data_IF_201550861006
#
_entry.id   IF_201550861006
#
_cell.length_a   1.000
_cell.length_b   1.000
_cell.length_c   1.000
_cell.angle_alpha   90.00
_cell.angle_beta   90.00
_cell.angle_gamma   90.00
#
_symmetry.space_group_name_H-M   'P 1'
#
loop_
_entity.id
_entity.type
_entity.pdbx_description
1 polymer ?
#
# COMPACT_ATOMS: atom_id res chain seq x y z
N UNK A 1 -48.20 22.24 -53.70
CA UNK A 1 -46.69 21.82 -54.10
C UNK A 1 -45.79 22.48 -53.49
N UNK A 2 -46.15 23.44 -52.51
CA UNK A 2 -45.17 24.15 -51.86
C UNK A 2 -45.11 23.72 -50.21
N UNK A 3 -46.48 23.39 -50.00
CA UNK A 3 -46.47 22.89 -48.54
C UNK A 3 -45.15 21.43 -48.10
N UNK A 4 -45.48 20.71 -48.79
CA UNK A 4 -44.72 19.74 -48.75
C UNK A 4 -42.76 19.67 -48.75
N UNK A 5 -42.71 20.68 -49.25
CA UNK A 5 -40.84 21.27 -49.22
C UNK A 5 -40.75 21.87 -48.05
N UNK A 6 -41.51 22.82 -46.97
CA UNK A 6 -41.39 23.19 -46.35
C UNK A 6 -41.03 22.14 -44.69
N UNK A 7 -41.89 20.86 -45.10
CA UNK A 7 -42.01 20.04 -43.98
C UNK A 7 -40.86 19.47 -44.36
N UNK A 8 -40.28 18.78 -45.33
CA UNK A 8 -39.25 17.85 -45.65
C UNK A 8 -37.81 18.42 -44.57
N UNK A 9 -37.82 20.01 -45.04
CA UNK A 9 -36.41 20.41 -44.66
C UNK A 9 -36.73 20.52 -43.09
N UNK A 10 -37.74 20.88 -42.54
CA UNK A 10 -37.91 20.77 -41.13
C UNK A 10 -37.64 19.40 -40.62
N UNK A 11 -37.91 18.60 -41.24
CA UNK A 11 -37.70 17.13 -40.35
C UNK A 11 -36.26 17.10 -40.60
N UNK A 12 -35.58 17.09 -41.81
CA UNK A 12 -33.89 16.93 -42.05
C UNK A 12 -33.19 17.47 -40.70
N UNK A 13 -33.72 19.01 -40.56
CA UNK A 13 -32.68 19.70 -39.79
C UNK A 13 -33.36 18.72 -37.81
N UNK A 14 -34.36 18.89 -37.85
CA UNK A 14 -34.80 18.50 -36.21
C UNK A 14 -33.98 17.25 -36.17
N UNK A 15 -33.86 16.05 -37.37
CA UNK A 15 -32.63 15.16 -37.57
C UNK A 15 -31.63 15.00 -36.89
N UNK A 16 -30.90 16.38 -37.69
CA UNK A 16 -29.30 16.61 -36.88
C UNK A 16 -29.03 17.32 -36.12
N UNK A 17 -30.05 17.97 -35.72
CA UNK A 17 -29.84 18.35 -34.06
C UNK A 17 -30.61 17.47 -33.65
N UNK A 18 -31.07 16.43 -33.33
CA UNK A 18 -31.84 15.52 -32.48
C UNK A 18 -30.20 14.43 -32.19
N UNK A 19 -29.50 14.06 -33.54
CA UNK A 19 -27.85 13.81 -33.77
C UNK A 19 -26.81 14.34 -33.18
N UNK A 20 -26.72 15.32 -33.38
CA UNK A 20 -26.02 16.50 -32.52
C UNK A 20 -25.99 16.53 -30.67
N UNK A 21 -27.63 16.40 -30.44
CA UNK A 21 -27.58 16.75 -29.16
C UNK A 21 -27.30 15.12 -28.72
N UNK A 22 -27.57 13.96 -28.98
CA UNK A 22 -26.90 12.66 -28.67
C UNK A 22 -25.70 12.32 -29.16
N UNK A 23 -24.89 13.04 -29.73
CA UNK A 23 -23.41 13.16 -29.66
C UNK A 23 -23.01 13.74 -28.50
N UNK A 24 -23.41 14.74 -28.07
CA UNK A 24 -23.05 15.87 -26.98
C UNK A 24 -23.35 15.29 -25.49
N UNK A 25 -24.39 14.28 -25.54
CA UNK A 25 -24.73 13.53 -24.56
C UNK A 25 -24.09 12.08 -24.41
N UNK A 26 -23.65 11.70 -25.46
CA UNK A 26 -22.91 10.71 -25.36
C UNK A 26 -21.46 10.73 -25.09
N UNK A 27 -20.56 12.32 -25.38
CA UNK A 27 -19.46 12.50 -24.83
C UNK A 27 -19.16 12.92 -23.57
N UNK A 28 -20.61 13.79 -23.13
CA UNK A 28 -20.54 14.04 -21.54
C UNK A 28 -20.55 12.95 -20.50
N UNK A 29 -21.10 11.54 -20.98
CA UNK A 29 -20.79 10.67 -19.70
C UNK A 29 -19.99 9.76 -19.64
N UNK A 30 -18.60 10.64 -20.03
CA UNK A 30 -16.68 9.92 -19.86
C UNK A 30 -16.34 10.36 -19.08
N UNK A 31 -16.91 11.69 -18.36
CA UNK A 31 -15.58 12.06 -16.92
C UNK A 31 -15.92 11.46 -16.20
N UNK A 32 -15.54 10.65 -15.64
CA UNK A 32 -15.22 9.73 -14.25
C UNK A 32 -14.18 10.61 -13.44
N UNK A 33 -14.65 11.48 -12.25
CA UNK A 33 -14.24 12.07 -11.74
C UNK A 33 -13.53 11.15 -10.29
N UNK A 34 -12.52 11.13 -9.83
CA UNK A 34 -12.15 10.38 -9.20
C UNK A 34 -12.09 10.81 -7.45
N UNK A 35 -13.31 10.00 -6.64
CA UNK A 35 -13.61 10.46 -5.26
C UNK A 35 -12.69 10.19 -4.26
N UNK A 36 -11.76 10.91 -3.80
CA UNK A 36 -10.77 10.82 -2.54
C UNK A 36 -11.72 10.71 -0.81
N UNK A 37 -11.48 10.08 -0.13
CA UNK A 37 -11.65 9.66 1.25
C UNK A 37 -10.29 10.40 2.26
N UNK A 38 -11.07 10.45 3.10
CA UNK A 38 -9.86 10.54 4.58
C UNK A 38 -10.90 10.24 5.86
N UNK A 39 -10.22 9.53 6.42
CA UNK A 39 -10.88 9.30 7.75
C UNK A 39 -10.03 9.24 8.96
N UNK A 40 -10.24 9.59 10.16
CA UNK A 40 -11.14 10.98 10.07
C UNK A 40 -10.91 12.24 9.17
N UNK A 41 -12.12 12.84 9.19
CA UNK A 41 -11.76 14.47 8.47
C UNK A 41 -11.33 15.14 9.65
N UNK A 42 -11.41 14.98 10.58
CA UNK A 42 -10.50 15.94 11.67
C UNK A 42 -9.67 15.20 12.79
N UNK A 43 -8.40 16.06 12.70
CA UNK A 43 -7.58 15.57 13.47
C UNK A 43 -7.19 16.61 14.56
N UNK A 44 -7.40 16.31 16.29
CA UNK A 44 -7.12 17.20 17.69
C UNK A 44 -5.79 16.41 17.96
N UNK A 45 -4.76 17.09 18.57
CA UNK A 45 -3.90 16.81 19.19
C UNK A 45 -3.81 17.06 20.57
N UNK A 46 -4.33 16.49 21.24
CA UNK A 46 -4.33 17.10 22.49
C UNK A 46 -3.40 17.25 23.88
N UNK A 47 -3.35 18.13 24.58
CA UNK A 47 -2.32 18.46 25.62
C UNK A 47 -0.49 18.21 24.86
N UNK A 48 -0.14 18.68 23.93
CA UNK A 48 0.67 18.64 23.22
C UNK A 48 1.85 19.68 23.96
N UNK A 49 3.25 19.29 24.80
CA UNK A 49 4.14 19.96 25.67
C UNK A 49 4.55 21.05 24.30
N UNK A 50 4.78 22.21 24.42
CA UNK A 50 6.27 23.16 23.80
C UNK A 50 7.02 22.57 23.95
N UNK A 51 8.10 22.47 22.38
CA UNK A 51 8.85 21.67 21.60
C UNK A 51 8.51 20.47 21.79
N UNK A 52 7.09 19.72 22.07
CA UNK A 52 7.24 18.24 22.34
C UNK A 52 6.60 17.66 21.16
N UNK A 53 5.95 16.33 21.32
CA UNK A 53 6.08 15.06 20.60
C UNK A 53 4.59 14.85 20.05
N UNK A 54 3.59 14.58 19.30
CA UNK A 54 2.63 13.67 18.97
C UNK A 54 2.27 13.24 17.72
N UNK A 55 2.16 12.14 17.63
CA UNK A 55 1.68 11.04 16.17
C UNK A 55 0.21 11.22 16.52
N UNK A 56 -0.36 10.76 15.47
CA UNK A 56 -1.65 10.86 15.09
C UNK A 56 -1.84 9.83 13.57
N UNK A 57 -2.52 9.25 13.04
CA UNK A 57 -2.47 8.15 12.23
C UNK A 57 -3.74 8.60 11.18
N UNK A 58 -4.02 8.79 9.77
CA UNK A 58 -4.97 8.99 9.00
C UNK A 58 -5.02 8.38 7.67
N UNK A 59 -6.58 7.81 7.66
CA UNK A 59 -6.42 6.77 6.52
C UNK A 59 -7.15 7.75 5.19
N UNK A 60 -6.48 7.68 4.35
CA UNK A 60 -7.09 7.82 2.50
C UNK A 60 -6.91 7.21 1.77
N UNK A 61 -8.47 6.93 1.50
CA UNK A 61 -8.75 6.04 0.10
C UNK A 61 -9.28 6.70 -0.67
N UNK A 62 -9.15 6.26 -2.26
CA UNK A 62 -9.87 6.24 -3.48
C UNK A 62 -10.79 5.18 -3.94
N UNK A 63 -11.83 5.74 -4.78
CA UNK A 63 -12.32 4.86 -5.78
C UNK A 63 -12.04 4.06 -7.08
N UNK A 64 -10.42 4.73 -7.23
CA UNK A 64 -10.15 4.41 -8.35
C UNK A 64 -9.54 3.20 -8.16
N UNK A 65 -9.39 2.13 -8.88
CA UNK A 65 -9.37 0.79 -9.77
C UNK A 65 -7.72 0.88 -10.03
N UNK A 66 -7.23 2.20 -10.76
CA UNK A 66 -5.86 2.58 -10.99
C UNK A 66 -5.30 3.48 -10.44
N UNK A 67 -3.62 2.96 -10.07
CA UNK A 67 -3.21 3.95 -8.86
C UNK A 67 -3.23 5.27 -8.93
N UNK A 68 -3.54 6.28 -7.67
CA UNK A 68 -3.81 7.48 -8.38
C UNK A 68 -2.94 8.20 -7.11
N UNK A 69 -1.92 9.20 -7.53
CA UNK A 69 -1.28 9.57 -6.78
C UNK A 69 -1.90 11.22 -6.00
N UNK A 70 -1.66 10.91 -4.47
CA UNK A 70 -1.81 11.91 -4.05
C UNK A 70 -0.23 12.74 -3.53
N UNK A 71 -0.93 14.08 -3.79
CA UNK A 71 -0.06 15.20 -3.21
C UNK A 71 -0.57 15.90 -1.58
N UNK A 72 0.96 16.17 -0.50
CA UNK A 72 0.24 16.47 0.08
C UNK A 72 1.12 17.82 1.00
N UNK A 73 0.13 18.52 1.29
CA UNK A 73 -0.02 20.27 1.97
C UNK A 73 0.15 20.94 2.88
N UNK A 74 0.80 20.97 3.64
CA UNK A 74 0.29 21.41 5.07
C UNK A 74 0.07 23.13 5.19
N UNK A 75 -1.34 23.75 5.55
CA UNK A 75 -1.29 25.40 5.58
C UNK A 75 -2.29 25.69 6.68
N UNK A 76 -1.93 26.59 6.97
CA UNK A 76 -2.24 27.58 8.20
C UNK A 76 -1.46 27.75 9.35
N UNK A 77 -1.51 28.14 10.67
CA UNK A 77 -0.52 29.01 11.49
C UNK A 77 0.42 27.84 11.85
N UNK A 78 -0.49 26.16 11.91
CA UNK A 78 0.46 25.36 12.26
C UNK A 78 1.06 24.79 11.23
N UNK A 79 1.18 24.90 9.80
CA UNK A 79 1.70 24.58 8.94
C UNK A 79 3.15 24.04 8.83
N UNK A 80 4.20 24.42 9.89
CA UNK A 80 5.49 24.66 10.08
C UNK A 80 5.91 23.39 11.25
N UNK A 81 4.80 23.07 12.08
CA UNK A 81 4.70 22.16 13.05
C UNK A 81 4.31 21.04 12.51
N UNK A 82 3.71 20.76 11.66
CA UNK A 82 3.23 19.62 11.46
C UNK A 82 4.01 18.70 10.15
N UNK A 83 4.08 17.38 10.92
CA UNK A 83 5.52 16.58 9.94
C UNK A 83 4.55 15.45 9.32
N UNK A 84 4.82 14.79 8.35
CA UNK A 84 4.34 13.71 8.22
C UNK A 84 5.22 12.70 7.14
N UNK A 85 4.52 11.31 7.15
CA UNK A 85 5.63 10.52 6.78
C UNK A 85 5.71 10.48 5.00
N UNK A 86 5.27 10.94 3.70
CA UNK A 86 5.82 11.48 2.79
C UNK A 86 4.89 12.42 2.19
N UNK A 87 5.72 13.29 1.02
CA UNK A 87 4.86 14.46 0.46
C UNK A 87 4.00 13.83 -0.49
N UNK A 88 4.13 12.56 -1.14
CA UNK A 88 3.11 12.10 -2.27
C UNK A 88 2.93 10.55 -1.60
N UNK A 89 2.39 9.80 -2.06
CA UNK A 89 1.93 8.44 -2.20
C UNK A 89 0.98 8.33 -3.76
N UNK A 90 1.03 6.50 -3.76
CA UNK A 90 -0.11 6.17 -4.25
C UNK A 90 -1.30 5.51 -3.45
N UNK A 91 -2.33 5.29 -4.05
CA UNK A 91 -3.83 4.92 -3.24
C UNK A 91 -4.42 4.68 -4.69
N UNK A 92 -5.53 3.32 -4.23
CA UNK A 92 -6.11 2.52 -5.16
C UNK A 92 -7.52 1.91 -3.91
N UNK A 93 -8.32 1.56 -5.17
CA UNK A 93 -9.54 1.05 -4.37
C UNK A 93 -9.03 -0.28 -3.90
N UNK A 94 -9.42 -0.59 -2.66
CA UNK A 94 -8.60 -1.53 -2.16
C UNK A 94 -6.94 -1.65 -1.57
N UNK A 95 -6.81 -0.31 -1.13
CA UNK A 95 -5.72 -0.47 -1.10
C UNK A 95 -5.44 1.01 -0.72
N UNK A 96 -5.78 1.51 0.75
CA UNK A 96 -5.94 2.73 1.39
C UNK A 96 -4.68 2.96 1.95
N UNK A 97 -3.96 3.74 2.24
CA UNK A 97 -2.93 4.63 2.51
C UNK A 97 -3.04 4.58 3.91
N UNK A 98 -2.40 4.69 5.34
CA UNK A 98 -2.43 4.89 6.54
C UNK A 98 -1.09 6.42 6.35
N UNK A 99 -1.46 7.89 6.73
CA UNK A 99 -0.16 8.83 6.34
C UNK A 99 -0.12 8.90 8.01
N UNK A 100 0.85 9.01 8.41
CA UNK A 100 1.70 9.46 9.75
C UNK A 100 1.66 10.94 9.81
N UNK A 101 1.10 11.16 10.63
CA UNK A 101 1.10 13.13 10.89
C UNK A 101 1.21 13.12 12.65
N UNK A 102 2.57 14.31 12.56
CA UNK A 102 3.47 14.41 13.66
C UNK A 102 3.10 15.78 13.75
N UNK A 103 2.53 16.41 14.99
CA UNK A 103 2.68 17.18 15.50
C UNK A 103 3.81 17.84 16.24
N UNK A 104 4.39 18.98 16.18
CA UNK A 104 5.79 18.95 16.79
C UNK A 104 6.30 20.36 17.19
N UNK A 105 5.16 21.37 17.82
CA UNK A 105 5.31 22.72 18.19
C UNK A 105 6.52 23.19 18.78
N UNK A 106 6.87 24.63 18.46
CA UNK A 106 7.82 25.18 18.92
C UNK A 106 7.90 25.23 20.67
N UNK A 107 9.03 25.49 20.67
CA UNK A 107 9.00 25.66 22.23
C UNK A 107 8.94 26.62 22.66
N UNK A 108 8.46 27.87 22.16
CA UNK A 108 8.35 28.93 23.08
C UNK A 108 6.87 29.50 22.30
N UNK A 109 6.18 29.00 21.71
CA UNK A 109 4.56 29.00 21.06
C UNK A 109 3.88 29.08 22.72
N UNK A 110 2.87 29.90 22.51
CA UNK A 110 2.06 30.00 24.44
C UNK A 110 1.28 28.79 24.22
N UNK A 111 0.54 28.61 25.11
CA UNK A 111 -0.51 28.00 25.38
C UNK A 111 -1.65 27.69 24.66
N UNK A 112 -2.60 26.91 24.64
CA UNK A 112 -3.54 27.13 23.30
C UNK A 112 -4.38 26.38 22.71
N UNK A 113 -5.00 26.54 21.60
CA UNK A 113 -5.73 25.91 20.55
C UNK A 113 -5.31 26.58 19.39
N UNK A 114 -4.15 25.72 18.00
CA UNK A 114 -3.63 26.16 17.20
C UNK A 114 -4.59 25.13 16.26
N UNK A 115 -4.78 26.27 14.84
CA UNK A 115 -5.65 25.25 14.21
C UNK A 115 -4.55 25.69 12.63
N UNK A 116 -4.79 24.78 12.10
CA UNK A 116 -4.72 24.20 10.45
C UNK A 116 -5.24 23.41 9.33
N UNK A 117 -4.78 23.03 8.57
CA UNK A 117 -4.97 21.85 7.68
C UNK A 117 -3.99 21.07 6.50
N UNK A 118 -4.35 20.14 6.18
CA UNK A 118 -3.52 19.36 5.43
C UNK A 118 -4.42 18.70 4.44
N UNK A 119 -3.68 19.74 3.39
CA UNK A 119 -4.59 19.77 2.08
C UNK A 119 -3.80 18.39 1.21
N UNK A 120 -4.98 17.30 0.96
CA UNK A 120 -5.01 16.03 -0.01
C UNK A 120 -4.87 16.60 -1.22
N UNK A 121 -4.26 17.10 -2.49
CA UNK A 121 -4.42 16.83 -3.40
C UNK A 121 -4.30 16.10 -4.91
N UNK A 122 -5.15 15.42 -5.79
CA UNK A 122 -5.03 14.50 -6.90
C UNK A 122 -3.76 15.06 -7.37
N UNK A 123 -2.74 14.69 -7.94
CA UNK A 123 -1.69 14.89 -8.78
C UNK A 123 -2.18 14.41 -10.19
N UNK A 124 -1.85 15.58 -11.19
CA UNK A 124 -2.01 15.53 -12.61
C UNK A 124 -2.85 13.65 -12.87
N UNK A 125 -3.80 13.41 -13.23
CA UNK A 125 -4.11 12.11 -14.13
C UNK A 125 -4.27 12.12 -15.51
N UNK A 126 -3.19 12.07 -16.07
CA UNK A 126 -3.23 12.64 -17.49
C UNK A 126 -1.42 12.76 -18.10
N UNK A 127 -1.19 12.19 -18.92
CA UNK A 127 -0.04 12.39 -19.56
C UNK A 127 -0.32 12.78 -20.78
N UNK A 128 0.46 14.32 -21.01
CA UNK A 128 -0.53 15.42 -21.59
C UNK A 128 0.24 14.99 -23.27
N UNK A 129 -0.61 14.52 -24.20
CA UNK A 129 0.10 13.91 -25.73
C UNK A 129 0.53 15.65 -26.07
N UNK A 130 1.86 16.00 -26.20
CA UNK A 130 2.39 16.99 -26.62
C UNK A 130 1.85 17.58 -27.53
N UNK A 131 0.77 19.05 -27.38
CA UNK A 131 -0.06 19.78 -28.34
C UNK A 131 -0.84 19.66 -28.33
N UNK A 132 -1.61 19.00 -27.02
CA UNK A 132 -3.48 19.52 -27.14
C UNK A 132 -3.66 19.72 -25.49
N UNK A 133 -4.61 21.13 -25.29
CA UNK A 133 -5.19 21.58 -23.65
C UNK A 133 -5.93 20.31 -23.28
N UNK A 134 -5.20 19.74 -22.31
CA UNK A 134 -5.95 18.48 -21.35
C UNK A 134 -6.57 19.45 -20.28
N UNK A 135 -7.66 19.34 -20.19
CA UNK A 135 -8.56 19.40 -19.23
C UNK A 135 -8.44 18.80 -18.02
N UNK A 136 -7.31 19.30 -17.05
CA UNK A 136 -6.81 18.86 -15.94
C UNK A 136 -7.96 18.73 -14.63
N UNK A 137 -8.73 17.82 -14.34
CA UNK A 137 -9.39 17.85 -12.93
C UNK A 137 -8.64 17.34 -12.02
N UNK A 138 -8.54 18.19 -10.97
CA UNK A 138 -7.65 17.91 -9.70
C UNK A 138 -8.41 18.19 -7.93
N UNK A 139 -8.80 17.01 -7.74
CA UNK A 139 -9.50 16.92 -6.47
C UNK A 139 -8.65 16.92 -5.62
N UNK A 140 -9.33 18.02 -4.49
CA UNK A 140 -8.47 18.39 -3.33
C UNK A 140 -9.53 17.89 -2.38
N UNK A 141 -9.48 17.75 -1.37
CA UNK A 141 -9.59 17.53 0.72
C UNK A 141 -8.55 17.99 1.39
N UNK A 142 -9.33 18.42 2.32
CA UNK A 142 -8.74 19.19 3.92
C UNK A 142 -9.24 18.78 5.00
N UNK A 143 -7.97 17.98 5.50
CA UNK A 143 -8.29 17.54 7.08
C UNK A 143 -7.92 18.38 7.90
N UNK A 144 -9.20 19.17 9.00
CA UNK A 144 -8.69 20.21 9.71
C UNK A 144 -8.06 19.30 10.88
N UNK A 145 -6.51 20.23 11.26
CA UNK A 145 -6.04 19.87 12.34
C UNK A 145 -6.42 21.01 13.70
N UNK A 146 -6.31 20.36 14.90
CA UNK A 146 -6.29 21.37 16.30
C UNK A 146 -5.03 20.15 16.91
N UNK A 147 -4.42 21.65 17.13
CA UNK A 147 -2.99 21.43 18.26
C UNK A 147 -3.28 22.31 19.14
N UNK A 148 -3.84 21.33 21.04
CA UNK A 148 -3.75 21.93 21.82
C UNK A 148 -2.60 22.22 22.56
N UNK A 149 -1.82 23.18 23.19
CA UNK A 149 -0.44 23.49 23.29
C UNK A 149 -0.70 23.34 25.25
N UNK A 150 0.13 23.03 25.85
CA UNK A 150 0.02 23.02 27.14
C UNK A 150 1.37 22.83 27.83
N UNK A 151 1.51 23.36 29.29
CA UNK A 151 3.01 23.41 30.08
C UNK A 151 2.71 22.33 31.07
N UNK A 152 1.57 21.30 31.24
CA UNK A 152 1.13 20.41 31.91
C UNK A 152 1.85 19.36 31.45
N UNK A 153 2.79 18.36 32.01
CA UNK A 153 3.65 17.15 31.76
C UNK A 153 2.08 16.06 32.53
N UNK A 154 2.22 15.05 31.59
CA UNK A 154 1.65 13.44 31.70
C UNK A 154 2.40 12.68 31.58
N UNK A 155 2.73 12.28 32.83
CA UNK A 155 3.29 10.91 32.10
C UNK A 155 1.76 9.43 32.37
N UNK A 156 1.88 8.72 31.47
CA UNK A 156 1.04 7.55 31.36
C UNK A 156 1.73 6.50 29.96
N UNK A 157 1.39 5.09 30.88
CA UNK A 157 1.75 4.44 29.88
C UNK A 157 1.61 3.04 30.34
N UNK A 158 1.20 2.34 29.37
CA UNK A 158 0.44 1.09 29.70
C UNK A 158 1.52 0.07 28.42
N UNK A 159 2.10 -1.43 29.35
CA UNK A 159 2.65 -2.28 28.74
C UNK A 159 1.24 -3.21 28.64
N UNK A 160 1.23 -4.45 27.27
CA UNK A 160 0.27 -5.17 27.35
C UNK A 160 1.10 -6.25 26.42
N UNK A 161 0.37 -7.05 25.96
CA UNK A 161 1.13 -8.45 24.85
C UNK A 161 2.74 -9.07 25.26
N UNK A 162 2.12 -9.10 26.61
CA UNK A 162 3.36 -10.01 26.86
C UNK A 162 3.44 -11.33 26.95
N UNK A 163 4.76 -11.64 26.26
CA UNK A 163 4.89 -13.32 25.00
C UNK A 163 6.25 -13.63 26.08
N UNK A 164 6.14 -14.84 26.19
CA UNK A 164 7.64 -15.81 25.86
C UNK A 164 7.66 -17.22 25.61
N UNK A 165 8.60 -17.78 25.00
CA UNK A 165 8.91 -18.98 24.11
C UNK A 165 9.93 -19.55 25.30
N UNK A 166 9.43 -20.75 24.72
CA UNK A 166 10.07 -21.97 25.36
C UNK A 166 11.52 -22.13 24.86
N UNK A 167 12.35 -22.26 24.84
CA UNK A 167 13.61 -22.17 24.31
C UNK A 167 14.68 -23.80 24.42
N UNK A 168 15.43 -24.09 23.35
CA UNK A 168 16.90 -24.95 23.88
C UNK A 168 17.89 -24.32 24.52
N UNK A 169 18.29 -24.99 25.82
CA UNK A 169 19.01 -24.67 26.68
C UNK A 169 20.60 -24.47 25.93
N UNK A 170 20.87 -23.05 26.67
CA UNK A 170 21.98 -22.62 25.84
C UNK A 170 21.62 -21.58 24.74
N UNK A 171 20.29 -21.60 24.15
CA UNK A 171 19.91 -20.13 23.56
C UNK A 171 18.98 -19.48 24.66
N UNK A 172 18.87 -17.90 23.68
CA UNK A 172 18.55 -17.09 24.79
C UNK A 172 16.45 -17.03 24.78
N UNK A 173 16.50 -16.50 25.94
CA UNK A 173 14.89 -16.20 26.55
C UNK A 173 14.64 -15.05 26.01
N UNK A 174 13.55 -14.78 25.28
CA UNK A 174 13.07 -13.43 24.24
C UNK A 174 11.68 -13.43 25.34
N UNK A 175 11.63 -12.84 25.44
CA UNK A 175 10.81 -11.38 26.06
C UNK A 175 9.92 -10.45 25.34
N UNK A 176 9.26 -10.43 24.64
CA UNK A 176 8.42 -9.89 24.04
C UNK A 176 7.16 -8.97 24.71
N UNK A 177 7.03 -7.64 24.37
CA UNK A 177 5.63 -6.75 24.88
C UNK A 177 5.85 -5.84 24.17
N UNK A 178 4.49 -5.02 24.37
CA UNK A 178 4.45 -3.44 23.84
C UNK A 178 4.50 -2.56 25.17
N UNK A 179 4.43 -1.67 24.55
CA UNK A 179 4.45 -0.34 25.33
C UNK A 179 3.99 0.66 24.81
N UNK A 180 2.57 1.29 25.04
CA UNK A 180 1.84 2.53 24.86
C UNK A 180 2.21 3.38 25.34
N UNK A 181 2.81 4.70 24.90
CA UNK A 181 2.35 6.38 25.78
C UNK A 181 1.68 6.37 25.58
N UNK A 182 1.04 6.98 26.55
CA UNK A 182 -0.40 7.66 26.49
C UNK A 182 -0.10 9.44 26.86
N UNK A 183 0.94 9.17 27.65
CA UNK A 183 1.49 10.57 28.16
C UNK A 183 1.79 11.70 27.07
N UNK A 184 2.41 12.87 26.98
CA UNK A 184 2.83 13.75 26.53
C UNK A 184 4.37 14.02 26.95
N UNK A 185 5.31 12.77 27.27
CA UNK A 185 6.46 13.01 27.46
C UNK A 185 7.09 11.85 27.07
N UNK A 186 8.15 11.96 26.69
CA UNK A 186 8.84 10.58 26.41
C UNK A 186 9.57 9.96 27.44
N UNK A 187 9.47 8.83 27.59
CA UNK A 187 9.16 7.86 28.65
C UNK A 187 10.32 6.79 28.19
N UNK A 188 10.85 6.22 29.08
CA UNK A 188 12.43 5.52 28.91
C UNK A 188 11.78 3.76 30.14
N UNK A 189 10.79 3.21 29.60
CA UNK A 189 10.33 2.35 30.68
C UNK A 189 11.62 1.57 31.20
N UNK A 190 11.52 1.33 32.33
CA UNK A 190 12.21 0.44 33.29
C UNK A 190 11.56 -0.84 33.17
N UNK A 191 11.62 -2.13 33.04
CA UNK A 191 11.62 -3.40 32.79
C UNK A 191 12.38 -4.24 33.51
N UNK A 192 11.75 -5.23 34.63
CA UNK A 192 12.82 -6.23 35.46
C UNK A 192 11.89 -7.10 35.21
N UNK A 193 12.57 -8.47 34.85
CA UNK A 193 12.22 -9.66 34.67
C UNK A 193 12.94 -10.14 35.52
N UNK A 194 12.11 -11.74 36.53
CA UNK A 194 12.08 -12.29 37.52
C UNK A 194 12.54 -13.60 37.20
N UNK A 195 12.89 -14.14 37.06
CA UNK A 195 12.46 -15.87 36.89
C UNK A 195 12.85 -16.90 37.93
N UNK A 196 11.03 -17.52 38.28
CA UNK A 196 11.27 -18.21 39.08
C UNK A 196 11.39 -19.71 38.82
N UNK A 197 11.79 -20.28 40.02
CA UNK A 197 12.18 -21.87 39.93
C UNK A 197 10.80 -22.45 39.82
N UNK A 198 10.79 -23.83 39.48
CA UNK A 198 9.25 -24.43 39.20
C UNK A 198 8.14 -24.54 40.63
N UNK A 199 8.73 -24.65 41.42
CA UNK A 199 7.87 -24.07 42.39
C UNK A 199 7.06 -22.88 43.02
N UNK A 200 8.03 -21.34 42.15
CA UNK A 200 7.82 -20.27 42.77
C UNK A 200 7.92 -19.91 43.82
N UNK A 201 9.27 -20.40 44.44
CA UNK A 201 9.74 -19.98 45.86
C UNK A 201 11.10 -19.35 45.76
N UNK A 202 11.79 -19.60 45.04
CA UNK A 202 13.22 -18.89 44.51
C UNK A 202 13.42 -18.28 43.52
N UNK A 203 13.58 -16.79 43.51
CA UNK A 203 14.41 -15.91 42.08
C UNK A 203 15.67 -16.67 41.63
N UNK A 204 15.41 -17.26 40.85
CA UNK A 204 17.49 -17.64 40.29
C UNK A 204 17.88 -17.03 39.23
N UNK A 205 17.07 -15.87 38.50
CA UNK A 205 17.71 -15.23 37.94
C UNK A 205 16.75 -13.69 37.82
N UNK A 206 17.28 -12.98 38.33
CA UNK A 206 16.61 -11.18 37.91
C UNK A 206 17.42 -10.71 36.74
N UNK A 207 17.01 -9.56 36.13
CA UNK A 207 17.64 -8.97 35.16
C UNK A 207 16.61 -7.58 35.04
N UNK A 208 17.64 -5.99 34.93
CA UNK A 208 17.01 -4.77 34.63
C UNK A 208 17.41 -4.56 33.61
N UNK A 209 16.19 -3.99 32.66
CA UNK A 209 16.33 -3.55 31.13
C UNK A 209 15.94 -1.61 31.13
N UNK A 210 17.04 -1.03 30.47
CA UNK A 210 16.12 0.21 30.25
C UNK A 210 16.71 0.99 29.10
N UNK A 211 15.99 0.71 27.99
CA UNK A 211 17.41 0.60 26.52
C UNK A 211 16.58 1.83 26.05
N UNK A 212 15.25 1.55 25.61
CA UNK A 212 14.56 2.31 24.61
C UNK A 212 13.60 3.34 25.02
N UNK A 213 13.86 4.07 24.09
CA UNK A 213 12.75 5.56 24.32
C UNK A 213 11.16 5.66 23.47
N UNK A 214 10.66 5.62 24.17
CA UNK A 214 9.02 5.86 23.29
C UNK A 214 8.35 7.38 23.82
N UNK A 215 7.91 7.67 22.39
CA UNK A 215 8.03 8.96 22.49
C UNK A 215 6.28 8.87 22.66
N UNK A 216 5.86 10.47 23.03
CA UNK A 216 4.59 10.68 23.52
C UNK A 216 4.00 9.88 22.14
N UNK A 217 2.49 9.49 22.77
CA UNK A 217 1.41 9.11 22.14
C UNK A 217 1.77 7.93 20.91
N UNK A 218 2.73 7.23 21.15
CA UNK A 218 3.36 6.04 20.24
C UNK A 218 3.42 4.84 21.19
N UNK A 219 3.48 3.53 20.35
CA UNK A 219 3.68 2.28 20.52
C UNK A 219 5.39 2.42 20.44
N UNK A 220 6.24 1.12 21.29
CA UNK A 220 7.22 1.00 21.56
C UNK A 220 7.10 -1.27 21.77
N UNK A 221 7.72 -1.31 20.64
CA UNK A 221 7.85 -2.88 20.75
C UNK A 221 9.08 -3.05 21.36
N UNK A 222 8.80 -4.10 22.42
CA UNK A 222 10.24 -4.57 23.17
C UNK A 222 10.07 -5.74 23.42
N UNK A 223 12.12 -6.23 23.00
CA UNK A 223 12.22 -7.52 22.54
C UNK A 223 13.75 -7.77 23.62
N UNK A 224 13.44 -8.38 24.89
CA UNK A 224 14.66 -8.24 25.46
C UNK A 224 15.11 -9.88 25.96
N UNK A 225 16.29 -9.73 25.53
CA UNK A 225 17.32 -11.47 25.85
C UNK A 225 18.00 -11.96 27.10
N UNK A 226 17.31 -12.93 27.38
CA UNK A 226 18.34 -13.19 28.76
C UNK A 226 18.79 -14.45 28.60
N UNK A 227 20.44 -14.76 28.87
CA UNK A 227 20.67 -16.11 28.42
C UNK A 227 20.16 -17.44 29.40
N UNK A 228 19.96 -18.22 28.72
CA UNK A 228 19.47 -19.72 29.63
C UNK A 228 20.33 -20.76 30.09
N UNK A 229 21.27 -20.39 29.48
CA UNK A 229 22.80 -21.47 30.26
C UNK A 229 23.13 -22.08 31.36
N UNK A 230 22.47 -21.19 32.65
CA UNK A 230 22.50 -21.16 33.49
C UNK A 230 21.36 -22.16 33.99
N UNK A 231 20.42 -22.19 33.31
CA UNK A 231 18.93 -22.57 34.08
C UNK A 231 19.57 -24.22 33.73
N UNK A 232 18.50 -25.23 34.42
CA UNK A 232 18.37 -26.40 33.99
C UNK A 232 17.07 -27.04 33.42
N UNK A 233 17.27 -28.28 32.39
CA UNK A 233 15.95 -28.64 31.83
C UNK A 233 14.52 -28.92 32.96
N UNK A 234 13.74 -28.10 32.45
CA UNK A 234 12.25 -28.19 32.86
C UNK A 234 11.16 -26.70 32.44
N UNK A 235 10.26 -26.93 33.50
CA UNK A 235 9.46 -25.13 33.32
C UNK A 235 9.68 -24.20 34.18
N UNK A 236 9.67 -22.94 33.78
CA UNK A 236 10.07 -21.84 34.70
C UNK A 236 8.75 -20.89 34.63
N UNK A 237 8.66 -19.69 35.58
CA UNK A 237 8.08 -19.13 35.60
C UNK A 237 9.01 -17.49 35.47
N UNK A 238 7.94 -16.58 34.88
CA UNK A 238 8.78 -15.58 34.69
C UNK A 238 7.76 -13.96 34.89
N UNK A 239 8.16 -13.29 35.91
CA UNK A 239 7.51 -12.20 36.33
C UNK A 239 8.11 -11.28 35.52
N UNK A 240 7.72 -10.59 34.75
CA UNK A 240 7.69 -9.14 33.97
C UNK A 240 7.26 -8.01 34.54
N UNK A 241 7.93 -7.08 34.98
CA UNK A 241 7.63 -6.01 35.21
C UNK A 241 7.61 -4.48 34.82
N UNK A 242 7.11 -4.19 34.07
CA UNK A 242 7.36 -2.46 33.42
C UNK A 242 6.91 -1.65 34.73
N UNK A 243 7.87 -1.05 35.27
CA UNK A 243 7.79 -0.57 36.54
C UNK A 243 7.17 1.05 36.35
N UNK A 244 7.24 1.65 35.49
CA UNK A 244 7.09 2.92 35.43
C UNK A 244 5.67 2.91 34.51
N UNK A 245 4.71 1.69 34.16
CA UNK A 245 3.94 1.82 33.38
C UNK A 245 3.03 1.13 34.09
N UNK A 246 3.37 0.74 35.59
CA UNK A 246 2.59 -0.19 36.64
C UNK A 246 1.83 -1.16 36.10
N UNK A 247 2.47 -1.58 34.89
CA UNK A 247 1.95 -2.81 34.43
C UNK A 247 2.91 -4.61 34.30
N UNK A 248 2.48 -5.40 34.42
CA UNK A 248 3.20 -6.75 35.44
C UNK A 248 2.43 -7.67 34.47
N UNK A 249 3.11 -9.09 34.25
CA UNK A 249 2.73 -10.32 33.87
C UNK A 249 3.58 -11.47 34.30
N UNK A 250 2.93 -12.27 35.17
CA UNK A 250 3.11 -13.66 34.94
C UNK A 250 3.45 -14.79 33.67
N UNK A 251 4.26 -15.26 32.93
CA UNK A 251 4.24 -15.93 31.80
C UNK A 251 5.19 -17.60 32.31
N UNK A 252 4.89 -18.76 31.59
CA UNK A 252 5.66 -19.67 31.74
C UNK A 252 6.23 -20.24 30.47
N UNK A 253 7.62 -20.45 30.92
CA UNK A 253 8.23 -21.23 29.67
C UNK A 253 8.97 -22.35 29.88
N UNK A 254 9.43 -23.36 28.72
CA UNK A 254 10.26 -24.21 29.22
C UNK A 254 11.51 -24.15 28.82
N UNK A 255 12.74 -24.58 29.49
CA UNK A 255 13.96 -24.80 29.30
C UNK A 255 13.84 -26.12 28.45
N UNK A 256 14.05 -26.36 27.26
CA UNK A 256 14.35 -27.55 26.64
C UNK A 256 15.68 -28.57 26.60
N UNK A 257 15.95 -29.29 26.01
CA UNK A 257 16.93 -30.29 25.46
C UNK A 257 17.41 -29.67 24.11
N UNK A 258 18.78 -29.44 23.46
CA UNK A 258 19.11 -29.02 22.24
C UNK A 258 18.21 -29.83 21.07
N UNK A 259 17.98 -29.71 20.52
CA UNK A 259 17.30 -30.66 19.03
C UNK A 259 15.90 -31.34 19.46
N UNK A 260 14.81 -30.45 20.80
CA UNK A 260 14.08 -30.71 21.24
C UNK A 260 12.55 -29.84 20.00
N UNK A 261 13.10 -28.96 19.74
CA UNK A 261 12.04 -27.90 19.17
C UNK A 261 12.47 -28.01 17.94
N UNK A 262 11.39 -27.97 16.50
CA UNK A 262 11.10 -28.71 15.14
C UNK A 262 11.22 -27.58 14.43
N UNK A 263 12.41 -27.47 13.05
CA UNK A 263 12.41 -26.71 12.50
C UNK A 263 11.04 -27.46 11.85
N UNK A 264 9.90 -26.88 10.99
CA UNK A 264 9.34 -26.96 10.30
C UNK A 264 8.84 -26.19 9.07
N UNK A 265 8.79 -26.17 7.67
CA UNK A 265 8.18 -25.02 6.86
C UNK A 265 7.66 -25.86 5.77
N UNK A 266 6.93 -24.98 5.13
CA UNK A 266 6.20 -25.17 3.84
C UNK A 266 6.24 -24.25 2.74
N UNK A 267 6.05 -24.29 1.70
CA UNK A 267 6.34 -23.14 0.45
C UNK A 267 4.75 -23.11 0.18
N UNK A 268 4.18 -21.98 0.50
CA UNK A 268 3.30 -21.88 -0.16
C UNK A 268 2.18 -21.83 -1.36
N UNK A 269 3.66 -21.14 -2.04
CA UNK A 269 3.83 -21.35 -3.89
C UNK A 269 4.54 -20.24 -4.10
N UNK A 270 4.49 -20.21 -5.84
CA UNK A 270 5.23 -19.41 -6.59
C UNK A 270 4.49 -18.40 -7.03
N UNK A 271 4.20 -17.06 -6.66
CA UNK A 271 3.74 -15.98 -7.76
C UNK A 271 4.24 -15.46 -8.54
N UNK A 272 3.29 -15.50 -10.11
CA UNK A 272 4.10 -14.45 -10.60
C UNK A 272 3.00 -13.84 -11.55
N UNK A 273 3.06 -12.93 -12.68
CA UNK A 273 1.94 -12.43 -13.64
C UNK A 273 1.55 -14.16 -14.36
N UNK A 274 0.40 -13.83 -14.89
CA UNK A 274 0.32 -15.12 -15.63
C UNK A 274 0.99 -14.83 -16.98
N UNK A 275 0.76 -13.24 -17.64
CA UNK A 275 1.18 -13.26 -18.98
C UNK A 275 2.20 -11.65 -19.06
N UNK A 276 3.52 -11.89 -19.81
CA UNK A 276 4.34 -11.14 -19.97
C UNK A 276 4.59 -10.89 -21.44
N UNK A 277 5.35 -9.31 -21.10
CA UNK A 277 5.63 -9.06 -23.04
C UNK A 277 7.13 -9.44 -23.39
N UNK A 278 8.33 -9.76 -23.94
CA UNK A 278 9.37 -10.12 -23.98
C UNK A 278 10.41 -8.55 -23.73
N UNK A 279 11.27 -8.73 -22.96
CA UNK A 279 12.12 -7.91 -22.11
C UNK A 279 11.28 -6.97 -21.01
N UNK A 280 10.54 -7.50 -20.72
CA UNK A 280 9.49 -6.41 -19.30
C UNK A 280 10.25 -7.71 -18.17
N UNK A 281 10.46 -6.60 -16.91
CA UNK A 281 10.94 -7.09 -15.78
C UNK A 281 9.45 -7.89 -15.31
N UNK A 282 9.81 -9.09 -14.89
CA UNK A 282 8.39 -10.25 -13.93
C UNK A 282 8.63 -10.15 -12.92
N UNK A 283 8.12 -9.95 -12.36
CA UNK A 283 8.02 -10.37 -10.33
C UNK A 283 7.84 -11.70 -10.13
N UNK A 284 8.88 -12.16 -9.75
CA UNK A 284 8.16 -13.47 -8.55
C UNK A 284 8.04 -13.67 -7.35
N UNK A 285 7.41 -14.04 -6.92
CA UNK A 285 7.58 -14.13 -5.23
C UNK A 285 6.92 -15.48 -5.08
N UNK A 286 8.25 -15.99 -3.73
CA UNK A 286 8.05 -17.16 -3.41
C UNK A 286 7.18 -16.72 -1.73
N UNK A 287 6.47 -17.38 -1.47
CA UNK A 287 5.68 -17.55 0.14
C UNK A 287 5.91 -18.71 0.74
N UNK A 288 6.94 -18.40 1.73
CA UNK A 288 7.28 -19.31 2.98
C UNK A 288 6.51 -19.19 3.84
N UNK A 289 5.83 -20.46 4.59
CA UNK A 289 5.49 -20.24 6.14
C UNK A 289 6.75 -21.25 6.91
N UNK A 290 6.60 -20.15 8.04
CA UNK A 290 7.24 -21.03 9.28
C UNK A 290 6.43 -21.94 9.72
N UNK A 291 5.97 -23.17 10.08
CA UNK A 291 5.36 -24.20 11.06
C UNK A 291 5.80 -24.90 11.93
N UNK A 292 6.82 -24.53 12.05
CA UNK A 292 7.68 -25.15 13.45
C UNK A 292 7.75 -24.42 14.65
N UNK A 293 8.69 -24.82 15.46
CA UNK A 293 8.75 -24.48 16.86
C UNK A 293 9.89 -24.01 17.06
N UNK A 294 10.40 -23.39 16.44
CA UNK A 294 11.76 -22.20 16.13
C UNK A 294 11.81 -21.45 15.39
N UNK A 295 12.34 -20.49 15.24
CA UNK A 295 12.69 -19.35 13.84
C UNK A 295 13.65 -20.29 13.39
N UNK A 296 13.54 -20.30 11.74
CA UNK A 296 14.31 -20.73 10.90
C UNK A 296 14.60 -19.62 10.08
N UNK A 297 16.37 -19.56 9.74
CA UNK A 297 16.72 -18.81 8.45
C UNK A 297 16.48 -20.17 6.90
N UNK A 298 15.76 -19.07 6.79
CA UNK A 298 15.65 -19.91 4.80
C UNK A 298 16.04 -18.90 3.88
N UNK A 299 16.24 -19.77 2.48
CA UNK A 299 16.39 -19.20 1.46
C UNK A 299 15.81 -20.04 0.44
N UNK A 300 15.26 -19.04 -0.83
CA UNK A 300 14.40 -20.16 -2.15
C UNK A 300 15.68 -20.49 -2.95
N UNK A 301 16.08 -21.50 -3.85
CA UNK A 301 16.59 -21.83 -4.78
C UNK A 301 15.56 -22.29 -5.61
N UNK A 302 15.76 -22.34 -7.50
CA UNK A 302 14.56 -22.40 -8.40
C UNK A 302 15.64 -22.58 -9.66
N UNK A 303 14.79 -22.25 -10.68
CA UNK A 303 15.44 -22.10 -11.97
C UNK A 303 13.58 -22.00 -12.65
N UNK A 304 13.90 -21.13 -13.61
CA UNK A 304 13.35 -20.76 -15.10
C UNK A 304 13.85 -22.09 -16.60
N UNK A 305 12.84 -22.58 -16.47
CA UNK A 305 12.46 -22.79 -18.21
C UNK A 305 12.04 -22.82 -19.11
N UNK A 306 12.17 -22.81 -20.28
CA UNK A 306 11.12 -22.69 -21.67
C UNK A 306 11.50 -24.16 -22.22
N UNK A 307 10.65 -24.99 -22.20
CA UNK A 307 10.66 -26.26 -23.01
C UNK A 307 11.86 -27.06 -21.72
N UNK A 308 12.44 -28.06 -22.33
CA UNK A 308 13.63 -28.44 -21.91
C UNK A 308 14.63 -27.62 -21.40
N UNK A 309 14.80 -26.62 -21.70
CA UNK A 309 16.29 -25.71 -21.67
C UNK A 309 16.02 -25.01 -20.15
N UNK A 310 17.23 -24.88 -19.37
CA UNK A 310 16.96 -24.03 -18.34
C UNK A 310 17.58 -22.48 -18.92
N UNK A 311 16.78 -21.48 -19.08
CA UNK A 311 17.21 -20.11 -18.95
C UNK A 311 17.71 -19.52 -17.49
N UNK A 312 17.45 -19.86 -16.11
CA UNK A 312 17.80 -19.11 -15.43
C UNK A 312 17.67 -19.42 -14.05
N UNK A 313 18.79 -19.83 -13.32
CA UNK A 313 19.03 -20.14 -11.73
C UNK A 313 18.44 -18.64 -10.97
N UNK A 314 17.46 -19.83 -10.14
CA UNK A 314 16.89 -18.29 -9.16
C UNK A 314 17.62 -18.82 -7.78
N UNK A 315 18.11 -18.06 -7.03
CA UNK A 315 18.43 -17.78 -5.35
C UNK A 315 18.41 -17.02 -5.01
N UNK A 316 17.99 -16.76 -3.69
CA UNK A 316 17.85 -15.43 -2.73
C UNK A 316 18.91 -15.38 -1.46
N UNK A 317 18.97 -14.46 -0.87
CA UNK A 317 20.05 -15.00 0.26
C UNK A 317 18.84 -15.27 1.52
N UNK A 318 19.82 -15.23 2.81
CA UNK A 318 19.33 -15.96 3.35
C UNK A 318 18.19 -15.14 4.54
N UNK A 319 17.36 -15.46 4.80
CA UNK A 319 16.08 -14.68 5.79
C UNK A 319 15.71 -15.11 7.37
N UNK A 320 16.08 -14.21 7.91
CA UNK A 320 15.24 -15.23 9.00
C UNK A 320 13.36 -14.95 9.33
N UNK A 321 13.03 -16.64 9.52
CA UNK A 321 11.74 -16.37 9.26
C UNK A 321 11.15 -16.86 10.70
N UNK A 322 10.39 -15.90 11.49
CA UNK A 322 9.64 -16.22 12.96
C UNK A 322 8.98 -17.37 12.51
N UNK A 323 8.49 -18.15 13.93
CA UNK A 323 7.61 -18.82 13.87
C UNK A 323 6.00 -18.38 13.95
N UNK A 324 5.05 -19.41 12.64
CA UNK A 324 4.04 -18.85 12.60
C UNK A 324 3.86 -17.91 11.47
N UNK A 325 5.19 -17.26 11.13
CA UNK A 325 5.30 -16.48 10.09
C UNK A 325 4.90 -16.80 8.85
N UNK A 326 4.56 -15.88 7.81
CA UNK A 326 5.01 -15.69 6.14
C UNK A 326 6.17 -14.74 6.13
N UNK A 327 6.85 -15.43 5.43
CA UNK A 327 7.82 -14.18 4.78
C UNK A 327 7.84 -14.46 3.06
N UNK A 328 7.97 -13.78 2.10
CA UNK A 328 8.04 -13.57 1.14
C UNK A 328 9.69 -13.33 0.11
N UNK A 329 9.69 -13.98 -0.37
CA UNK A 329 10.76 -14.11 -0.87
C UNK A 329 10.52 -13.31 -2.51
N UNK A 330 11.29 -12.24 -2.96
CA UNK A 330 11.39 -11.67 -4.10
C UNK A 330 11.78 -11.55 -4.92
N UNK A 331 12.34 -12.09 -6.39
CA UNK A 331 13.07 -12.21 -7.93
C UNK A 331 12.11 -11.19 -8.41
N UNK A 332 13.29 -11.18 -10.09
CA UNK A 332 12.68 -10.80 -11.02
C UNK A 332 13.47 -11.54 -12.21
N UNK A 333 12.50 -11.82 -13.29
CA UNK A 333 13.33 -12.70 -14.33
C UNK A 333 12.66 -11.90 -15.54
N UNK A 334 13.66 -11.58 -16.51
CA UNK A 334 13.39 -10.86 -17.46
C UNK A 334 13.29 -11.63 -19.06
N UNK A 335 12.27 -12.29 -19.29
CA UNK A 335 11.83 -12.93 -20.27
C UNK A 335 12.70 -12.61 -21.88
N UNK A 336 13.51 -13.16 -22.75
CA UNK A 336 14.47 -12.62 -24.21
C UNK A 336 13.33 -13.07 -24.96
N UNK A 337 12.75 -14.35 -25.23
CA UNK A 337 11.71 -15.11 -26.35
C UNK A 337 10.62 -15.23 -25.80
N UNK A 338 9.83 -14.88 -26.39
CA UNK A 338 8.15 -15.29 -26.52
C UNK A 338 8.23 -17.23 -25.93
N UNK A 339 6.90 -17.27 -25.69
CA UNK A 339 6.90 -18.96 -25.20
C UNK A 339 6.45 -19.14 -23.58
N UNK A 340 6.35 -20.33 -23.15
CA UNK A 340 6.04 -20.69 -22.22
C UNK A 340 6.67 -21.33 -21.10
N UNK A 341 6.99 -20.30 -20.02
CA UNK A 341 8.07 -20.95 -19.16
C UNK A 341 6.94 -21.04 -17.96
N UNK A 342 8.44 -22.09 -17.75
CA UNK A 342 7.72 -22.74 -16.10
C UNK A 342 9.25 -22.10 -15.22
N UNK A 343 8.78 -21.72 -13.98
CA UNK A 343 9.37 -21.15 -12.88
C UNK A 343 9.51 -22.35 -11.62
N UNK A 344 9.98 -23.36 -11.71
CA UNK A 344 10.25 -23.96 -10.36
C UNK A 344 11.24 -23.95 -9.18
N UNK A 345 10.64 -24.36 -8.08
CA UNK A 345 11.87 -24.34 -7.15
C UNK A 345 11.64 -24.92 -5.59
N UNK A 346 12.36 -24.74 -4.56
CA UNK A 346 11.88 -25.14 -3.41
C UNK A 346 12.66 -24.08 -2.31
N UNK A 347 11.84 -23.85 -1.06
CA UNK A 347 12.69 -23.83 -0.17
C UNK A 347 13.94 -24.40 1.12
N UNK A 348 14.82 -23.92 0.85
CA UNK A 348 15.75 -24.36 2.39
C UNK A 348 15.79 -23.76 3.10
N UNK A 349 15.40 -24.43 4.64
CA UNK A 349 15.44 -24.17 5.90
C UNK A 349 16.00 -25.12 6.61
N UNK A 350 17.02 -24.83 7.71
CA UNK A 350 17.63 -25.53 8.98
C UNK A 350 18.46 -26.87 8.24
N UNK A 351 18.83 -26.86 7.44
CA UNK A 351 18.98 -28.06 6.76
C UNK A 351 18.15 -29.07 6.29
N UNK A 352 16.86 -28.65 6.10
CA UNK A 352 15.67 -29.15 5.63
C UNK A 352 15.72 -28.52 3.63
N UNK A 353 14.61 -29.02 2.95
CA UNK A 353 13.49 -28.02 2.03
C UNK A 353 12.67 -28.32 2.31
N UNK A 354 11.57 -27.49 1.57
CA UNK A 354 10.19 -28.07 1.40
C UNK A 354 9.64 -29.23 0.19
N UNK A 355 8.97 -29.38 -0.06
CA UNK A 355 8.35 -30.26 -1.89
C UNK A 355 8.74 -28.65 -2.95
N UNK A 356 8.95 -29.15 -3.95
CA UNK A 356 8.68 -28.46 -4.86
C UNK A 356 7.24 -27.78 -5.33
N UNK A 357 7.82 -26.24 -5.69
CA UNK A 357 6.34 -25.77 -6.65
C UNK A 357 6.63 -25.17 -7.74
N UNK A 358 5.60 -25.32 -8.72
CA UNK A 358 5.83 -24.41 -9.78
C UNK A 358 4.93 -23.50 -9.94
N UNK A 359 5.06 -22.70 -11.15
CA UNK A 359 4.16 -21.59 -11.73
C UNK A 359 4.44 -21.72 -12.89
N UNK A 360 3.48 -21.21 -13.80
CA UNK A 360 3.79 -21.03 -15.74
C UNK A 360 3.19 -19.44 -15.85
N UNK A 361 4.52 -18.73 -16.75
CA UNK A 361 4.51 -17.37 -17.27
C UNK A 361 4.30 -17.84 -18.85
N UNK A 362 3.29 -17.48 -19.34
CA UNK A 362 3.24 -16.94 -20.95
C UNK A 362 3.19 -15.94 -21.63
N UNK A 363 4.90 -15.75 -21.93
CA UNK A 363 5.34 -14.59 -22.38
C UNK A 363 5.11 -14.39 -24.35
N UNK A 364 4.56 -13.45 -24.37
CA UNK A 364 4.26 -12.51 -25.83
C UNK A 364 5.12 -11.76 -26.46
N UNK A 365 4.89 -11.99 -27.65
CA UNK A 365 5.98 -10.95 -28.26
C UNK A 365 5.15 -9.28 -28.01
N UNK A 366 5.62 -8.80 -28.57
CA UNK A 366 5.32 -7.23 -28.46
C UNK A 366 4.67 -6.76 -29.75
N UNK A 367 2.93 -7.29 -29.65
CA UNK A 367 2.18 -7.10 -30.66
C UNK A 367 1.78 -5.73 -31.19
N UNK A 368 1.87 -4.75 -32.03
CA UNK A 368 1.54 -3.79 -32.46
C UNK A 368 -0.46 -3.64 -32.41
N UNK A 369 -0.43 -2.86 -31.29
CA UNK A 369 -2.14 -2.94 -30.72
C UNK A 369 -2.45 -2.52 -31.76
N UNK A 370 -3.28 -3.11 -32.52
CA UNK A 370 -4.48 -2.98 -33.62
C UNK A 370 -5.69 -1.82 -33.51
N UNK A 371 -5.77 -2.22 -32.33
CA UNK A 371 -6.19 -1.21 -31.53
C UNK A 371 -6.57 0.11 -31.50
N UNK A 372 -5.26 0.89 -31.62
CA UNK A 372 -4.91 1.67 -31.62
C UNK A 372 -5.09 2.90 -33.01
N UNK A 373 -5.05 1.62 -33.94
CA UNK A 373 -5.41 2.24 -35.34
C UNK A 373 -6.62 2.27 -36.06
N UNK A 374 -7.69 1.66 -35.16
CA UNK A 374 -9.03 1.44 -35.32
C UNK A 374 -9.83 2.72 -35.26
N UNK A 375 -9.33 3.32 -34.14
CA UNK A 375 -9.88 5.08 -33.54
C UNK A 375 -9.78 5.92 -34.69
N UNK A 376 -8.24 6.00 -35.51
CA UNK A 376 -7.88 6.67 -36.41
C UNK A 376 -8.96 6.41 -37.75
N UNK A 377 -8.92 5.52 -37.76
CA UNK A 377 -9.98 4.72 -39.37
C UNK A 377 -10.87 5.27 -39.01
N UNK A 378 -11.67 5.19 -38.18
CA UNK A 378 -12.74 5.36 -37.87
C UNK A 378 -13.64 6.87 -37.71
N UNK A 379 -12.30 7.60 -37.73
CA UNK A 379 -12.59 9.15 -38.04
C UNK A 379 -12.29 9.67 -39.08
N UNK A 380 -11.42 8.55 -39.85
CA UNK A 380 -11.25 9.58 -41.48
C UNK A 380 -12.38 8.64 -42.28
N UNK A 381 -13.01 7.58 -41.80
CA UNK A 381 -13.95 7.23 -42.24
C UNK A 381 -15.32 8.22 -42.21
N UNK A 382 -15.54 8.62 -40.97
CA UNK A 382 -16.51 9.47 -40.82
C UNK A 382 -16.49 11.01 -41.21
N UNK A 383 -15.38 11.57 -41.51
CA UNK A 383 -14.78 12.79 -42.43
C UNK A 383 -15.39 12.58 -43.86
N UNK A 384 -14.97 11.45 -44.40
CA UNK A 384 -15.00 10.65 -45.68
C UNK A 384 -17.00 11.02 -45.77
N UNK A 385 -18.04 10.50 -44.86
CA UNK A 385 -19.19 10.40 -44.92
C UNK A 385 -19.60 11.50 -44.48
N UNK A 386 -18.77 12.76 -43.95
CA UNK A 386 -19.58 14.05 -43.60
C UNK A 386 -19.17 15.14 -45.04
N UNK A 387 -18.16 14.27 -45.56
CA UNK A 387 -17.67 15.11 -47.09
C UNK A 387 -18.49 14.68 -47.99
N UNK A 388 -18.80 13.12 -48.29
CA UNK A 388 -19.89 13.03 -49.06
C UNK A 388 -21.13 13.64 -49.10
N UNK A 389 -21.76 13.39 -48.02
CA UNK A 389 -23.00 14.44 -47.68
C UNK A 389 -23.17 15.67 -48.29
N UNK A 390 -21.94 16.49 -47.46
CA UNK A 390 -22.03 18.21 -47.85
C UNK A 390 -21.63 18.06 -49.62
N UNK A 391 -21.20 16.95 -50.36
CA UNK A 391 -21.04 17.19 -51.70
C UNK A 391 -22.47 16.81 -52.41
N UNK A 392 -23.07 15.77 -51.72
CA UNK A 392 -24.47 14.86 -51.98
C UNK A 392 -25.38 16.57 -51.86
N UNK A 393 -25.79 16.86 -51.07
CA UNK A 393 -26.33 18.23 -50.19
C UNK A 393 -25.73 19.85 -51.62
N UNK A 394 -24.69 19.74 -51.84
CA UNK A 394 -24.30 21.11 -52.68
C UNK A 394 -25.41 20.86 -54.11
N UNK A 395 -25.05 19.05 -54.40
CA UNK A 395 -25.24 19.17 -55.92
C UNK A 395 -26.75 18.80 -56.22
N UNK A 396 -27.61 18.21 -54.95
CA UNK A 396 -29.12 18.52 -55.36
C UNK A 396 -29.59 20.23 -55.16
N UNK A 397 -28.68 21.12 -54.16
CA UNK A 397 -28.71 22.55 -54.55
C UNK A 397 -28.26 23.17 -55.78
N UNK A 398 -27.81 22.58 -56.79
CA UNK A 398 -27.42 23.17 -58.33
C UNK A 398 -28.32 22.95 -58.74
N UNK A 399 -28.91 21.79 -59.14
CA UNK A 399 -30.16 20.72 -60.00
C UNK A 399 -31.30 21.49 -59.15
N UNK A 400 -31.55 22.33 -57.73
CA UNK A 400 -32.42 22.93 -57.77
C UNK A 400 -32.54 24.48 -58.35
N UNK A 401 -31.74 25.04 -58.38
CA UNK A 401 -31.60 26.23 -58.35
C UNK A 401 -31.16 26.29 -59.93
N UNK A 402 -31.24 25.45 -61.02
CA UNK A 402 -31.26 25.27 -62.54
C UNK A 402 -32.72 24.84 -62.60
N UNK A 403 -33.64 24.15 -62.07
CA UNK A 403 -34.85 24.22 -62.40
C UNK A 403 -35.49 25.26 -62.24
N UNK A 404 -34.87 26.18 -61.20
CA UNK A 404 -35.71 27.26 -60.63
C UNK A 404 -35.72 28.07 -62.06
N UNK A 405 -34.33 28.66 -62.61
CA UNK A 405 -34.36 29.18 -63.62
C UNK A 405 -34.93 28.66 -65.22
N UNK A 406 -35.55 27.55 -65.16
CA UNK A 406 -35.98 26.76 -66.57
C UNK A 406 -37.43 27.45 -66.08
N UNK A 407 -37.87 27.45 -65.34
CA UNK A 407 -39.53 27.82 -64.91
C UNK A 407 -39.77 29.44 -64.84
N UNK A 408 -38.57 30.38 -64.85
CA UNK A 408 -38.39 31.58 -65.42
C UNK A 408 -38.46 31.68 -66.74
N UNK A 409 -38.18 31.20 -67.65
CA UNK A 409 -38.08 31.57 -68.93
C UNK A 409 -39.28 30.64 -69.56
#
# INVERSE_FOLDING_TARGET
MKKNIICKKRTKAILVVSFSVFIYLFVAGLVSAVNVGISPATTTFEGVLRGGYSEKSVVISVDSESPVLIEVEPRGEIAQWINYSFDNFTVSRGRPYSLKIIANPPADVPNGNYTGFLRFMTAQLGQGVEGHAVSVVRTSLDLAITVEITDIEVRDCRAYSFEVRSVEKGDDIIFNFEVLNKGNIKIRPRTVIDVWDQDQLEILKSQEFSEKEVLPTTKGNFSLRMDSSSLELGQYWADISVVDCYSSQTLTFDILAPGALKAEGVLLGILTNKTAEVNTNVPIEVSFKNIGEKDVEAYFKGKVTLGDKIIQVLETDKMNVPISSIETFSLFFTPTEPGRYIISGRVFYSGKKTFESSTVLEVVSRGFALKSLLLPLAYIVLIFLIGFLFFKIRKEKKLYVNKLKQIKK
#
